data_IF_240555766146
#
_entry.id   IF_240555766146
#
_cell.length_a   1.000
_cell.length_b   1.000
_cell.length_c   1.000
_cell.angle_alpha   90.00
_cell.angle_beta   90.00
_cell.angle_gamma   90.00
#
_symmetry.space_group_name_H-M   'P 1'
#
loop_
_entity.id
_entity.type
_entity.pdbx_description
1 polymer ?
#
# COMPACT_ATOMS: atom_id res chain seq x y z
N UNK A 1 -12.90 22.60 -38.12
CA UNK A 1 -13.91 22.03 -37.55
C UNK A 1 -14.05 20.52 -36.93
N UNK A 2 -13.62 20.17 -35.86
CA UNK A 2 -13.65 20.99 -34.94
C UNK A 2 -12.41 20.75 -34.18
N UNK A 3 -11.80 21.42 -33.47
CA UNK A 3 -10.93 21.15 -32.40
C UNK A 3 -10.68 20.69 -31.11
N UNK A 4 -9.42 20.48 -30.88
CA UNK A 4 -8.89 20.35 -29.48
C UNK A 4 -9.81 19.61 -28.01
N UNK A 5 -8.61 19.12 -27.35
CA UNK A 5 -8.53 18.52 -26.05
C UNK A 5 -8.10 17.20 -25.71
N UNK A 6 -7.08 16.62 -25.61
CA UNK A 6 -6.11 17.04 -24.74
C UNK A 6 -4.69 17.37 -24.95
N UNK A 7 -4.08 18.17 -24.38
CA UNK A 7 -2.52 18.59 -24.43
C UNK A 7 -1.87 17.84 -23.10
N UNK A 8 -0.42 17.35 -24.08
CA UNK A 8 0.46 17.14 -22.93
C UNK A 8 0.22 15.68 -21.88
N UNK A 9 0.73 14.62 -22.16
CA UNK A 9 1.06 13.35 -21.22
C UNK A 9 2.48 13.83 -20.67
N UNK A 10 2.73 14.72 -20.88
CA UNK A 10 4.02 15.79 -20.24
C UNK A 10 3.64 15.86 -18.50
N UNK A 11 3.49 14.62 -17.43
CA UNK A 11 3.93 14.44 -16.17
C UNK A 11 3.42 13.19 -15.80
N UNK A 12 4.33 12.23 -16.40
CA UNK A 12 4.33 11.40 -14.82
C UNK A 12 5.71 11.74 -14.54
N UNK A 13 5.47 12.42 -13.95
CA UNK A 13 6.41 12.80 -12.62
C UNK A 13 7.04 11.73 -12.13
N UNK A 14 8.36 11.18 -12.39
CA UNK A 14 9.08 10.25 -11.70
C UNK A 14 9.41 10.81 -10.48
N UNK A 15 8.68 9.85 -9.56
CA UNK A 15 9.23 10.08 -8.25
C UNK A 15 10.11 9.43 -8.33
N UNK A 16 11.60 10.52 -8.41
CA UNK A 16 12.59 9.96 -8.20
C UNK A 16 12.87 9.77 -6.76
N UNK A 17 12.35 8.75 -5.89
CA UNK A 17 12.41 8.88 -4.02
C UNK A 17 14.14 8.22 -4.93
N UNK A 18 14.89 9.64 -4.03
CA UNK A 18 16.50 8.56 -3.76
C UNK A 18 16.48 8.03 -2.18
N UNK A 19 16.08 6.26 -2.60
CA UNK A 19 15.93 5.47 -1.29
C UNK A 19 17.68 5.77 -0.56
N UNK A 20 17.11 6.02 0.78
CA UNK A 20 18.12 6.09 1.39
C UNK A 20 18.28 4.78 2.12
N UNK A 21 19.63 4.31 1.77
CA UNK A 21 20.57 3.06 2.37
C UNK A 21 20.03 2.73 3.50
N UNK A 22 19.07 1.98 3.84
CA UNK A 22 18.17 1.28 5.08
C UNK A 22 16.78 1.24 5.53
N UNK A 23 16.15 1.87 4.18
CA UNK A 23 14.46 1.88 3.98
C UNK A 23 13.94 1.23 3.58
N UNK A 24 14.63 -0.16 2.61
CA UNK A 24 13.55 -1.41 2.42
C UNK A 24 13.00 -2.18 3.26
N UNK A 25 13.01 -1.59 4.32
CA UNK A 25 12.39 -2.41 5.44
C UNK A 25 11.19 -2.54 5.49
N UNK A 26 9.78 -3.14 5.03
CA UNK A 26 8.42 -3.07 5.09
C UNK A 26 7.69 -2.88 6.12
N UNK A 27 8.52 -3.56 7.20
CA UNK A 27 8.09 -3.73 8.69
C UNK A 27 9.39 -3.68 9.48
N UNK A 28 9.39 -2.55 10.59
CA UNK A 28 10.66 -2.66 12.02
C UNK A 28 9.66 -3.10 13.11
N UNK A 29 10.40 -4.18 13.83
CA UNK A 29 9.96 -4.37 15.16
C UNK A 29 11.59 -4.14 16.34
N UNK A 30 10.96 -3.31 17.20
CA UNK A 30 12.27 -3.61 18.24
C UNK A 30 12.08 -5.23 19.02
N UNK A 31 13.37 -5.21 19.74
CA UNK A 31 13.66 -6.08 20.28
C UNK A 31 12.78 -6.78 21.34
N UNK A 32 11.87 -5.85 21.82
CA UNK A 32 10.49 -6.26 22.57
C UNK A 32 9.37 -6.72 21.64
N UNK A 33 9.71 -6.86 20.44
CA UNK A 33 8.60 -6.96 19.67
C UNK A 33 7.05 -6.21 19.21
N UNK A 34 7.81 -4.99 20.01
CA UNK A 34 6.30 -3.41 18.99
C UNK A 34 6.99 -3.15 18.42
N UNK A 35 6.21 -3.14 17.27
CA UNK A 35 6.08 -2.45 16.17
C UNK A 35 6.55 -1.02 15.78
N UNK A 36 7.65 -0.66 15.46
CA UNK A 36 8.77 0.42 15.25
C UNK A 36 8.50 1.29 13.65
N UNK A 37 8.04 0.87 13.17
CA UNK A 37 7.88 1.46 11.89
C UNK A 37 7.52 0.80 10.70
N UNK A 38 6.81 1.18 10.00
CA UNK A 38 5.83 0.84 8.67
C UNK A 38 6.08 1.50 7.37
N UNK A 39 6.45 0.96 6.39
CA UNK A 39 6.61 1.62 4.90
C UNK A 39 5.80 1.08 3.99
N UNK A 40 4.80 1.93 3.34
CA UNK A 40 4.10 1.54 2.19
C UNK A 40 5.44 0.58 1.16
N UNK A 41 4.68 -0.38 0.66
CA UNK A 41 5.32 -0.64 -0.42
C UNK A 41 5.29 -0.44 -1.94
N UNK A 42 4.56 0.52 -2.04
CA UNK A 42 4.08 1.08 -3.57
C UNK A 42 4.88 2.69 -3.71
N UNK A 43 4.85 3.16 -2.54
CA UNK A 43 5.66 4.34 -2.69
C UNK A 43 6.69 4.73 -1.61
N UNK A 44 7.34 3.73 -0.75
CA UNK A 44 7.89 4.58 0.26
C UNK A 44 7.50 4.70 1.42
N UNK A 45 6.24 5.76 1.60
CA UNK A 45 5.61 6.67 2.24
C UNK A 45 5.96 5.84 4.03
N UNK A 46 7.18 6.06 5.06
CA UNK A 46 7.02 5.81 6.44
C UNK A 46 5.30 6.11 7.06
N UNK A 47 4.70 5.38 7.32
CA UNK A 47 3.55 5.12 7.90
C UNK A 47 3.58 5.70 9.41
N UNK A 48 2.69 6.58 10.34
CA UNK A 48 2.57 6.95 11.84
C UNK A 48 2.72 5.75 12.57
N UNK A 49 3.61 5.28 13.17
CA UNK A 49 3.48 4.39 14.49
C UNK A 49 3.59 4.80 15.53
N UNK A 50 2.64 4.72 16.40
CA UNK A 50 2.65 4.85 17.87
C UNK A 50 2.37 4.16 19.05
N UNK A 51 3.54 4.13 19.53
CA UNK A 51 3.46 3.06 20.79
C UNK A 51 2.76 1.63 20.53
N UNK A 52 3.62 1.36 19.29
CA UNK A 52 3.60 -0.52 18.71
C UNK A 52 2.29 -0.25 17.96
N UNK A 53 1.33 0.69 17.63
CA UNK A 53 0.09 0.68 16.87
C UNK A 53 0.34 1.64 15.79
N UNK A 54 -0.18 1.29 14.66
CA UNK A 54 -0.13 1.99 13.29
C UNK A 54 -1.38 2.96 13.69
N UNK A 55 -1.49 4.24 13.37
CA UNK A 55 -2.21 5.38 13.66
C UNK A 55 -2.59 6.45 12.51
N UNK A 56 -2.66 5.72 11.28
CA UNK A 56 -3.50 6.02 9.83
C UNK A 56 -3.55 4.99 9.22
N UNK A 57 -4.71 5.49 8.20
CA UNK A 57 -5.38 4.60 7.16
C UNK A 57 -4.13 3.59 6.53
N UNK A 58 -3.95 2.31 6.21
CA UNK A 58 -3.67 1.00 5.70
C UNK A 58 -3.96 0.50 5.89
N UNK A 59 -4.00 -0.45 4.37
CA UNK A 59 -4.31 -1.97 3.89
C UNK A 59 -3.45 -2.73 3.96
N UNK A 60 -2.85 -3.85 5.12
CA UNK A 60 -2.45 -5.15 4.85
C UNK A 60 -2.72 -5.92 4.29
N UNK A 61 -1.67 -6.46 3.25
CA UNK A 61 -1.98 -8.09 2.33
C UNK A 61 -0.99 -9.04 2.91
N UNK A 62 -2.08 -10.07 3.67
CA UNK A 62 -0.94 -11.44 4.38
C UNK A 62 -1.67 -12.51 3.42
N UNK A 63 -1.26 -13.00 2.28
CA UNK A 63 -1.97 -13.77 1.64
C UNK A 63 -0.83 -15.16 1.32
N UNK A 64 -1.64 -16.01 1.24
CA UNK A 64 -0.90 -17.33 1.29
C UNK A 64 -1.78 -18.04 -0.03
N UNK A 65 -0.62 -18.25 -1.02
CA UNK A 65 -1.43 -18.56 -2.51
C UNK A 65 -1.60 -20.31 -2.56
N UNK A 66 -2.44 -20.46 -2.64
CA UNK A 66 -2.79 -22.22 -2.67
C UNK A 66 -2.56 -22.83 -3.98
N UNK A 67 -3.36 -24.03 -3.99
CA UNK A 67 -3.07 -25.04 -5.01
C UNK A 67 -3.33 -24.56 -6.11
N UNK A 68 -4.02 -23.53 -6.45
CA UNK A 68 -5.29 -23.37 -7.39
C UNK A 68 -4.37 -21.84 -8.39
N UNK A 69 -3.25 -21.54 -7.97
CA UNK A 69 -2.71 -20.36 -8.21
C UNK A 69 -1.09 -21.01 -8.72
N UNK A 70 -0.70 -20.19 -9.80
CA UNK A 70 0.98 -20.36 -10.61
C UNK A 70 1.62 -20.30 -9.59
N UNK A 71 1.46 -19.07 -8.34
CA UNK A 71 2.05 -18.96 -6.74
C UNK A 71 1.87 -19.72 -5.64
N UNK A 72 1.27 -20.88 -6.11
CA UNK A 72 1.20 -22.11 -4.79
C UNK A 72 2.23 -22.56 -4.32
N UNK A 73 2.44 -22.35 -2.45
CA UNK A 73 3.44 -22.14 -1.81
C UNK A 73 4.03 -20.64 -1.21
N UNK A 74 3.97 -20.00 -1.83
CA UNK A 74 4.45 -18.70 -2.15
C UNK A 74 3.15 -17.78 -0.66
N UNK A 75 3.56 -16.93 0.11
CA UNK A 75 3.03 -16.34 0.92
C UNK A 75 3.63 -14.67 0.75
N UNK A 76 2.78 -13.49 0.45
CA UNK A 76 3.08 -12.50 0.11
C UNK A 76 2.63 -11.43 1.21
N UNK A 77 3.52 -10.57 1.41
CA UNK A 77 3.05 -9.60 2.23
C UNK A 77 3.45 -8.23 2.00
N UNK A 78 2.75 -7.49 2.27
CA UNK A 78 2.81 -5.93 1.92
C UNK A 78 2.01 -5.03 2.07
N UNK A 79 2.29 -3.76 2.67
CA UNK A 79 1.42 -2.40 3.03
C UNK A 79 1.27 -1.79 2.45
N UNK A 80 0.15 -0.97 2.34
CA UNK A 80 -0.18 0.02 1.65
C UNK A 80 -0.80 1.21 2.51
N UNK A 81 -0.46 2.26 2.08
CA UNK A 81 -1.02 3.73 2.89
C UNK A 81 -2.06 3.67 2.24
N UNK A 82 -3.63 4.36 2.37
CA UNK A 82 -4.48 4.74 2.17
C UNK A 82 -4.33 5.51 0.35
N UNK A 83 -3.66 6.26 0.33
CA UNK A 83 -3.38 6.83 -0.70
C UNK A 83 -3.42 5.70 -2.20
N UNK A 84 -2.16 4.76 -1.37
CA UNK A 84 -2.09 4.20 -2.33
C UNK A 84 -2.52 2.71 -3.00
N UNK A 85 -3.05 2.28 -1.55
CA UNK A 85 -4.76 1.70 -1.79
C UNK A 85 -6.02 2.05 -2.61
N UNK A 86 -6.16 3.20 -2.66
CA UNK A 86 -6.71 4.10 -3.52
C UNK A 86 -6.22 4.21 -4.91
N UNK A 87 -5.64 4.63 -5.15
CA UNK A 87 -4.87 4.48 -6.22
C UNK A 87 -4.45 2.97 -6.97
N UNK A 88 -4.09 2.21 -6.36
CA UNK A 88 -4.59 0.57 -6.85
C UNK A 88 -6.09 0.06 -7.70
N UNK A 89 -6.94 0.42 -6.57
CA UNK A 89 -8.46 0.00 -6.48
C UNK A 89 -9.36 0.82 -7.39
N UNK A 90 -8.79 2.05 -7.91
CA UNK A 90 -9.23 2.96 -8.78
C UNK A 90 -8.60 2.24 -10.60
N UNK A 91 -7.73 1.34 -10.25
CA UNK A 91 -7.46 0.37 -11.41
C UNK A 91 -8.54 -0.71 -11.97
N UNK A 92 -8.99 -1.15 -11.10
CA UNK A 92 -10.04 -2.47 -10.84
C UNK A 92 -11.77 -1.98 -11.55
N UNK A 93 -11.66 -3.14 -12.97
CA UNK A 93 -12.29 -2.96 -13.52
C UNK A 93 -13.89 -3.23 -12.55
N UNK A 94 -13.67 -4.17 -11.43
CA UNK A 94 -14.72 -4.41 -10.86
C UNK A 94 -14.33 -3.15 -9.41
N UNK A 95 -15.28 -2.05 -9.07
CA UNK A 95 -15.09 -1.64 -8.35
C UNK A 95 -14.56 -2.66 -6.57
N UNK A 96 -14.33 -1.98 -5.59
CA UNK A 96 -14.08 -2.71 -3.71
C UNK A 96 -15.72 -2.82 -3.45
N UNK A 97 -15.40 -4.17 -3.25
CA UNK A 97 -17.16 -4.21 -2.49
C UNK A 97 -17.28 -3.61 -1.03
N UNK A 98 -18.09 -2.47 -0.43
CA UNK A 98 -17.71 -1.90 0.71
C UNK A 98 -19.23 -2.51 2.17
N UNK A 99 -19.12 -3.22 2.56
CA UNK A 99 -19.97 -3.00 3.71
C UNK A 99 -19.69 -2.03 4.80
N UNK A 100 -20.71 -1.31 5.33
CA UNK A 100 -20.23 -0.98 6.55
C UNK A 100 -19.92 -1.56 8.10
N UNK A 101 -18.90 -1.80 8.78
CA UNK A 101 -19.03 -2.55 10.01
C UNK A 101 -19.49 -1.81 11.13
N UNK A 102 -20.61 -1.88 11.89
CA UNK A 102 -21.15 -1.60 12.58
C UNK A 102 -20.09 -1.75 13.85
N UNK A 103 -19.41 -0.51 14.38
CA UNK A 103 -18.39 -0.91 15.45
C UNK A 103 -19.82 -0.99 17.15
N UNK A 104 -19.51 -1.98 17.67
CA UNK A 104 -20.04 -2.32 18.81
C UNK A 104 -18.84 -1.32 19.92
N UNK A 105 -19.35 -0.13 20.38
CA UNK A 105 -19.14 0.27 21.47
C UNK A 105 -19.03 0.11 22.59
#
# INVERSE_FOLDING_TARGET
MLSKLLPGMDNLKTVTQDKKKGEDIMRKYKENGQLDAVCCNMCGKKMVVKEGILREGAARFDYVWDYFSEKDGEVHHFDLCEECYDRMTAEFCIPVDVEEQIELL
#
